data_IF_608805141770
#
_entry.id   IF_608805141770
#
_cell.length_a   1.000
_cell.length_b   1.000
_cell.length_c   1.000
_cell.angle_alpha   90.00
_cell.angle_beta   90.00
_cell.angle_gamma   90.00
#
_symmetry.space_group_name_H-M   'P 1'
#
loop_
_entity.id
_entity.type
_entity.pdbx_description
1 polymer ?
#
# COMPACT_ATOMS: atom_id res chain seq x y z
N UNK A 1 9.94 -14.73 -21.97
CA UNK A 1 8.60 -14.41 -21.94
C UNK A 1 9.18 -13.69 -20.87
N UNK A 2 9.63 -12.27 -20.59
CA UNK A 2 10.77 -11.47 -20.07
C UNK A 2 8.63 -10.86 -19.41
N UNK A 3 8.82 -11.38 -17.98
CA UNK A 3 8.21 -11.28 -17.37
C UNK A 3 8.33 -9.57 -16.76
N UNK A 4 7.42 -8.95 -16.76
CA UNK A 4 7.58 -7.50 -16.70
C UNK A 4 7.20 -6.86 -15.39
N UNK A 5 8.34 -7.41 -14.36
CA UNK A 5 7.59 -7.13 -13.02
C UNK A 5 7.81 -5.55 -12.53
N UNK A 6 6.85 -5.51 -11.67
CA UNK A 6 6.45 -4.13 -11.78
C UNK A 6 7.56 -3.41 -10.75
N UNK A 7 8.09 -2.02 -11.36
CA UNK A 7 9.09 -1.64 -10.23
C UNK A 7 8.64 -1.45 -8.97
N UNK A 8 7.50 -1.70 -8.45
CA UNK A 8 6.66 -1.49 -7.05
C UNK A 8 7.10 -2.63 -6.29
N UNK A 9 7.38 -3.99 -6.98
CA UNK A 9 7.91 -5.91 -5.94
C UNK A 9 8.78 -4.95 -5.17
N UNK A 10 9.90 -4.25 -5.56
CA UNK A 10 11.05 -3.98 -4.27
C UNK A 10 10.45 -3.67 -2.87
N UNK A 11 9.39 -2.38 -3.11
CA UNK A 11 9.21 -1.89 -2.08
C UNK A 11 7.87 -2.77 -1.25
N UNK A 12 7.35 -3.81 -1.78
CA UNK A 12 6.13 -4.34 -1.19
C UNK A 12 6.83 -5.60 -0.36
N UNK A 13 8.39 -5.94 -1.09
CA UNK A 13 8.41 -6.98 -0.19
C UNK A 13 9.72 -6.47 0.17
N UNK A 14 9.73 -5.16 0.64
CA UNK A 14 10.64 -4.30 1.96
C UNK A 14 9.39 -4.46 2.95
N UNK A 15 8.05 -3.86 2.35
CA UNK A 15 7.04 -4.54 3.65
C UNK A 15 6.68 -5.16 4.04
N UNK A 16 6.73 -6.47 3.24
CA UNK A 16 6.61 -8.07 3.74
C UNK A 16 7.70 -8.44 4.76
N UNK A 17 9.03 -8.30 4.68
CA UNK A 17 10.12 -8.33 5.38
C UNK A 17 9.65 -7.34 6.77
N UNK A 18 8.91 -6.40 7.07
CA UNK A 18 8.28 -5.63 8.19
C UNK A 18 7.07 -6.34 8.69
N UNK A 19 6.30 -6.96 7.70
CA UNK A 19 5.80 -7.40 8.94
C UNK A 19 5.61 -9.17 9.12
N UNK A 20 7.56 -9.13 8.68
CA UNK A 20 7.32 -10.90 9.39
C UNK A 20 8.21 -10.35 10.59
N UNK A 21 8.34 -9.37 11.03
CA UNK A 21 8.64 -8.44 12.34
C UNK A 21 7.66 -8.67 13.45
N UNK A 22 6.20 -8.55 12.99
CA UNK A 22 4.85 -8.74 13.87
C UNK A 22 4.92 -10.16 14.21
N UNK A 23 4.61 -10.50 16.01
CA UNK A 23 4.37 -11.98 15.98
C UNK A 23 3.53 -12.31 15.48
N UNK A 24 3.02 -13.81 14.91
CA UNK A 24 2.06 -14.38 14.52
C UNK A 24 1.11 -14.65 16.06
N UNK A 25 -0.10 -13.98 15.33
CA UNK A 25 -1.18 -14.25 16.33
C UNK A 25 -2.42 -15.27 15.72
N UNK A 26 -3.62 -15.58 16.79
CA UNK A 26 -4.19 -16.19 15.86
C UNK A 26 -5.55 -15.65 15.25
N UNK A 27 -5.49 -14.15 15.26
CA UNK A 27 -6.69 -12.77 14.65
C UNK A 27 -6.08 -11.91 13.75
N UNK A 28 -4.76 -11.76 14.07
CA UNK A 28 -4.11 -9.99 13.81
C UNK A 28 -3.15 -10.83 12.32
N UNK A 29 -3.95 -9.81 11.57
CA UNK A 29 -3.05 -9.86 10.38
C UNK A 29 -1.75 -9.14 10.37
N UNK A 30 -0.75 -9.80 9.74
CA UNK A 30 0.71 -9.50 10.08
C UNK A 30 0.79 -8.84 8.66
N UNK A 31 0.94 -7.18 8.99
CA UNK A 31 0.82 -6.19 7.63
C UNK A 31 1.90 -5.38 7.97
N UNK A 32 2.64 -4.83 6.70
CA UNK A 32 3.91 -4.04 6.89
C UNK A 32 3.31 -2.56 5.72
N UNK A 33 3.65 -1.78 6.21
CA UNK A 33 4.21 -0.48 5.82
C UNK A 33 5.43 0.52 5.47
N UNK A 34 5.36 1.07 4.63
CA UNK A 34 6.53 2.06 4.39
C UNK A 34 6.11 3.60 4.09
N UNK A 35 6.73 4.64 4.35
CA UNK A 35 6.22 5.89 3.83
C UNK A 35 7.24 6.31 2.97
N UNK A 36 7.17 6.74 1.79
CA UNK A 36 8.59 7.64 1.24
C UNK A 36 8.47 8.66 0.75
N UNK A 37 9.47 9.58 0.51
CA UNK A 37 9.09 10.85 -0.68
C UNK A 37 9.91 10.73 -1.85
N UNK A 38 9.36 10.65 -2.95
CA UNK A 38 9.56 10.29 -4.33
C UNK A 38 9.78 10.94 -5.20
N UNK A 39 11.04 11.46 -5.88
CA UNK A 39 10.93 12.69 -7.04
C UNK A 39 10.28 12.48 -8.00
N UNK A 40 9.47 13.32 -8.55
CA UNK A 40 8.64 13.61 -9.78
C UNK A 40 9.87 13.26 -10.89
N UNK A 41 9.49 12.59 -12.54
CA UNK A 41 9.93 12.38 -13.20
C UNK A 41 11.60 12.11 -12.99
N UNK A 42 11.73 10.96 -11.76
CA UNK A 42 12.20 9.78 -11.72
C UNK A 42 11.80 8.62 -12.38
N UNK A 43 11.90 8.04 -13.47
CA UNK A 43 12.04 6.28 -13.59
C UNK A 43 12.01 5.29 -13.13
N UNK A 44 13.59 5.69 -12.71
CA UNK A 44 14.68 4.56 -12.17
C UNK A 44 14.30 4.59 -10.48
N UNK A 45 13.50 5.60 -9.93
CA UNK A 45 13.11 5.38 -8.46
C UNK A 45 14.97 5.73 -7.41
N UNK A 46 16.00 6.08 -7.99
CA UNK A 46 17.46 6.35 -7.85
C UNK A 46 17.08 7.02 -6.34
N UNK A 47 16.21 8.69 -6.45
CA UNK A 47 16.47 9.48 -5.00
C UNK A 47 15.44 8.93 -4.26
N UNK A 48 14.46 7.71 -4.08
CA UNK A 48 13.65 7.84 -2.98
C UNK A 48 14.22 7.50 -1.71
N UNK A 49 13.55 8.29 -0.82
CA UNK A 49 13.67 8.21 0.17
C UNK A 49 12.87 8.05 1.26
N UNK A 50 13.21 6.86 2.08
CA UNK A 50 12.01 6.61 3.04
C UNK A 50 11.98 7.19 4.30
N UNK A 51 11.30 7.83 4.83
CA UNK A 51 10.80 8.75 5.75
C UNK A 51 10.50 7.89 7.21
N UNK A 52 9.85 6.69 6.82
CA UNK A 52 9.43 6.14 7.73
C UNK A 52 8.82 4.60 7.95
N UNK A 53 8.45 3.37 8.25
CA UNK A 53 8.21 2.39 8.43
C UNK A 53 7.87 1.83 9.64
N UNK A 54 6.68 0.61 9.27
CA UNK A 54 5.88 0.80 10.41
C UNK A 54 5.32 -1.15 10.00
N UNK A 55 5.19 -1.65 10.58
CA UNK A 55 4.25 -3.41 11.34
C UNK A 55 3.13 -3.33 12.39
N UNK A 56 2.03 -4.28 11.77
CA UNK A 56 1.05 -4.48 12.81
C UNK A 56 1.92 -4.77 14.39
N UNK A 57 1.41 -3.49 15.24
CA UNK A 57 1.25 -4.44 16.49
C UNK A 57 3.27 -3.91 17.44
N UNK A 58 3.87 -3.36 16.00
CA UNK A 58 5.36 -3.23 16.70
C UNK A 58 5.09 -1.68 17.62
N UNK A 59 4.08 -0.96 17.65
CA UNK A 59 3.56 -0.17 19.05
C UNK A 59 2.91 -1.17 20.09
N UNK A 60 3.11 -0.44 21.36
CA UNK A 60 1.69 -0.98 22.16
C UNK A 60 0.16 -0.93 21.42
N UNK A 61 -0.57 -1.78 21.78
CA UNK A 61 -2.17 -1.97 21.61
C UNK A 61 -2.38 -2.32 20.45
N UNK A 62 -3.66 -2.54 19.75
CA UNK A 62 -3.75 -3.17 18.78
C UNK A 62 -3.75 -1.99 17.30
N UNK A 63 -2.66 -1.63 16.98
CA UNK A 63 -1.78 -1.04 15.54
C UNK A 63 -1.68 -1.63 14.60
N UNK A 64 -2.20 -1.36 13.95
CA UNK A 64 -1.96 -1.03 11.79
C UNK A 64 -0.23 -1.47 11.47
N UNK A 65 -0.37 -1.82 10.82
CA UNK A 65 1.47 -0.94 10.31
C UNK A 65 1.12 0.27 9.75
N UNK A 66 0.24 0.99 9.02
CA UNK A 66 0.32 2.56 8.32
C UNK A 66 0.26 3.36 9.40
N UNK A 67 -0.68 2.82 10.58
CA UNK A 67 -0.77 3.48 11.61
C UNK A 67 0.73 3.69 12.90
N UNK A 68 1.38 2.34 12.69
CA UNK A 68 2.62 2.46 13.44
C UNK A 68 4.34 3.11 12.64
N UNK A 69 3.49 3.57 11.12
CA UNK A 69 4.40 3.88 10.57
C UNK A 69 4.66 5.69 10.56
N UNK A 70 2.65 5.86 10.59
CA UNK A 70 2.69 7.41 11.33
C UNK A 70 3.12 7.37 12.48
N UNK A 71 3.23 7.19 13.56
CA UNK A 71 3.13 7.02 14.77
C UNK A 71 4.63 7.09 14.80
N UNK A 72 5.81 6.48 14.46
CA UNK A 72 6.98 6.28 14.21
C UNK A 72 7.49 7.45 13.49
N UNK A 73 7.15 8.24 12.66
CA UNK A 73 7.19 9.23 12.33
C UNK A 73 7.09 10.25 13.27
N UNK A 74 6.03 10.49 13.03
CA UNK A 74 5.57 11.40 14.32
C UNK A 74 6.74 11.61 15.69
N UNK A 75 6.77 10.93 16.61
CA UNK A 75 7.70 10.02 17.28
C UNK A 75 9.42 10.97 17.07
N UNK A 76 9.31 10.51 15.99
CA UNK A 76 10.91 11.52 15.33
C UNK A 76 10.80 12.66 15.41
N UNK A 77 10.00 13.53 15.14
CA UNK A 77 9.31 14.49 15.10
C UNK A 77 9.02 15.49 16.46
N UNK A 78 8.70 14.43 17.17
CA UNK A 78 8.05 14.75 18.37
C UNK A 78 6.98 15.55 18.72
N UNK A 79 6.46 15.21 17.95
CA UNK A 79 4.93 15.67 17.68
C UNK A 79 3.65 14.20 17.86
N UNK A 80 2.23 14.72 18.27
CA UNK A 80 1.14 13.77 18.84
C UNK A 80 0.93 13.30 17.30
N UNK A 81 0.45 11.70 17.48
CA UNK A 81 -0.32 11.30 16.11
C UNK A 81 -1.12 11.73 15.29
N UNK A 82 -2.22 12.71 15.82
CA UNK A 82 -3.19 13.88 15.11
C UNK A 82 -2.17 14.93 14.53
N UNK A 83 -1.10 15.20 14.59
CA UNK A 83 -0.36 16.46 14.00
C UNK A 83 0.43 15.78 12.84
N UNK A 84 0.69 14.46 12.70
CA UNK A 84 1.55 14.12 11.39
C UNK A 84 1.31 14.55 10.20
N UNK A 85 0.25 15.76 9.58
CA UNK A 85 -0.13 16.20 8.19
C UNK A 85 0.97 17.60 8.33
N UNK A 86 1.39 18.19 10.07
CA UNK A 86 2.04 19.12 10.08
C UNK A 86 3.49 19.16 10.08
N UNK A 87 3.85 17.91 9.86
CA UNK A 87 5.11 17.91 9.92
C UNK A 87 5.84 17.20 8.76
N UNK A 88 4.97 16.26 7.76
CA UNK A 88 5.22 15.90 6.40
C UNK A 88 6.11 16.26 5.44
N UNK A 89 6.54 16.32 4.80
CA UNK A 89 7.42 16.81 3.96
C UNK A 89 6.85 17.44 2.63
N UNK A 90 6.82 19.02 2.55
CA UNK A 90 6.59 19.67 1.00
C UNK A 90 7.49 19.96 0.26
N UNK A 91 8.38 19.30 0.03
CA UNK A 91 9.24 19.28 -1.02
C UNK A 91 9.19 19.32 -2.47
N UNK A 92 9.34 20.64 -3.03
CA UNK A 92 8.90 20.83 -4.79
C UNK A 92 9.34 19.65 -5.62
N UNK A 93 8.73 19.13 -6.40
CA UNK A 93 8.93 18.14 -7.14
C UNK A 93 9.17 16.95 -6.77
N UNK A 94 8.45 16.79 -5.19
CA UNK A 94 8.56 15.41 -4.44
C UNK A 94 7.12 15.00 -3.90
N UNK A 95 6.65 13.36 -4.26
CA UNK A 95 5.70 13.02 -3.92
C UNK A 95 5.65 12.42 -2.48
N UNK A 96 5.21 11.79 -1.72
CA UNK A 96 4.68 11.09 -0.88
C UNK A 96 4.10 9.72 -1.34
N UNK A 97 4.80 8.63 -0.60
CA UNK A 97 3.91 7.37 -1.49
C UNK A 97 4.02 7.10 -0.30
N UNK A 98 2.70 5.77 0.16
CA UNK A 98 2.96 4.67 0.75
C UNK A 98 3.05 3.30 -0.18
N UNK A 99 3.63 2.49 0.72
CA UNK A 99 3.67 1.17 0.41
C UNK A 99 2.97 0.25 2.16
N UNK A 100 2.20 -0.92 1.38
CA UNK A 100 1.32 -1.29 2.25
C UNK A 100 1.40 -2.74 1.68
N UNK A 101 1.60 -4.03 2.61
CA UNK A 101 1.19 -5.26 2.16
C UNK A 101 0.16 -5.77 1.80
N UNK A 102 -0.90 -5.23 2.44
CA UNK A 102 -2.59 -5.36 2.37
C UNK A 102 -3.23 -4.17 2.12
N UNK A 103 -4.44 -3.71 1.36
CA UNK A 103 -5.18 -2.59 1.71
C UNK A 103 -5.42 -1.87 3.06
N UNK A 104 -5.16 -0.32 2.52
CA UNK A 104 -6.03 0.17 3.84
C UNK A 104 -6.75 -0.29 4.34
N UNK A 105 -7.49 -1.00 5.35
CA UNK A 105 -8.90 -1.21 6.00
C UNK A 105 -9.40 0.89 6.00
N UNK A 106 -10.72 0.50 5.70
CA UNK A 106 -11.69 1.36 5.80
C UNK A 106 -12.76 1.33 6.62
N UNK A 107 -12.24 0.36 7.54
CA UNK A 107 -13.23 0.35 9.16
C UNK A 107 -12.30 -0.93 10.10
N UNK A 108 -12.66 -0.38 11.33
CA UNK A 108 -11.87 -1.54 12.22
C UNK A 108 -12.96 -1.32 13.15
N UNK A 109 -13.24 -2.99 13.76
CA UNK A 109 -13.99 -3.80 14.50
C UNK A 109 -13.77 -2.61 15.66
N UNK A 110 -12.11 -2.90 16.19
CA UNK A 110 -11.70 -2.00 17.52
C UNK A 110 -12.70 -0.42 17.76
N UNK A 111 -12.64 -0.11 16.81
CA UNK A 111 -13.36 1.52 17.31
C UNK A 111 -12.22 2.64 16.55
N UNK A 112 -10.73 1.99 16.83
CA UNK A 112 -9.99 3.23 16.63
C UNK A 112 -10.20 3.75 14.91
N UNK A 113 -9.57 4.36 14.67
CA UNK A 113 -9.81 5.25 12.99
C UNK A 113 -9.06 4.38 12.22
N UNK A 114 -9.70 4.03 11.30
CA UNK A 114 -9.02 3.22 10.24
C UNK A 114 -7.96 3.59 9.40
N UNK A 115 -7.24 3.03 8.88
CA UNK A 115 -6.34 3.24 8.07
C UNK A 115 -5.78 4.07 6.74
N UNK A 116 -7.16 4.00 5.99
CA UNK A 116 -7.70 4.70 5.18
C UNK A 116 -7.89 6.11 5.43
N UNK A 117 -8.67 5.95 6.60
CA UNK A 117 -8.91 7.51 6.85
C UNK A 117 -7.62 8.45 7.40
N UNK A 118 -6.66 7.38 7.80
CA UNK A 118 -5.26 8.10 8.68
C UNK A 118 -4.59 8.84 7.44
N UNK A 119 -4.26 7.93 6.17
CA UNK A 119 -4.00 8.06 5.41
C UNK A 119 -4.25 9.92 5.04
N UNK A 120 -5.85 9.52 4.24
CA UNK A 120 -6.78 10.63 3.87
C UNK A 120 -6.47 12.28 4.95
N UNK A 121 -6.59 12.01 5.82
CA UNK A 121 -6.35 13.13 6.97
C UNK A 121 -4.93 13.81 7.06
N UNK A 122 -4.14 13.70 6.14
CA UNK A 122 -2.72 13.92 6.10
C UNK A 122 -3.14 14.90 4.88
N UNK A 123 -3.93 14.82 4.13
CA UNK A 123 -4.18 15.91 3.31
C UNK A 123 -5.10 17.31 3.74
N UNK A 124 -5.72 17.12 5.18
CA UNK A 124 -6.62 17.90 5.70
C UNK A 124 -5.68 19.57 5.65
N UNK A 125 -6.58 20.70 5.71
CA UNK A 125 -6.17 21.89 5.51
C UNK A 125 -5.73 22.16 4.39
N UNK A 126 -5.65 21.75 2.97
CA UNK A 126 -5.19 21.80 1.90
C UNK A 126 -3.56 21.85 1.66
N UNK A 127 -3.39 20.62 2.21
CA UNK A 127 -1.66 19.88 2.47
C UNK A 127 -1.52 18.87 1.44
N UNK A 128 -0.60 19.01 0.82
CA UNK A 128 -0.52 17.33 0.01
C UNK A 128 -0.47 16.28 0.56
N UNK A 129 0.30 16.28 1.60
CA UNK A 129 0.22 14.97 2.56
C UNK A 129 0.56 13.48 1.46
N UNK A 130 -0.38 12.47 1.79
CA UNK A 130 0.29 11.33 1.01
C UNK A 130 -0.57 11.37 -0.60
N UNK A 131 0.09 11.25 -1.41
CA UNK A 131 -0.48 11.33 -2.88
C UNK A 131 -0.85 10.22 -3.27
N UNK A 132 0.01 9.02 -2.93
CA UNK A 132 -0.57 7.34 -3.56
C UNK A 132 0.02 6.41 -2.53
N UNK A 133 -1.06 5.45 -3.09
CA UNK A 133 -0.92 4.26 -1.85
C UNK A 133 -0.84 3.34 -3.28
N UNK A 134 0.37 2.23 -3.01
CA UNK A 134 0.69 0.67 -3.52
C UNK A 134 0.15 -0.33 -2.22
N UNK A 135 -0.36 -1.06 -2.70
CA UNK A 135 -1.13 -2.46 -1.78
C UNK A 135 -0.80 -3.72 -2.58
N UNK A 136 -0.23 -4.74 -2.01
CA UNK A 136 -0.15 -6.13 -2.87
C UNK A 136 -1.08 -6.83 -2.53
N UNK A 137 -2.20 -6.51 -1.81
CA UNK A 137 -3.82 -7.35 -1.87
C UNK A 137 -4.75 -6.58 -1.23
N UNK A 138 -5.76 -7.19 -2.03
CA UNK A 138 -7.12 -6.71 -0.90
C UNK A 138 -6.86 -7.42 0.23
N UNK A 139 -8.04 -6.44 1.03
CA UNK A 139 -8.54 -6.76 2.07
C UNK A 139 -9.41 -8.33 1.57
N UNK A 140 -9.45 -9.64 2.47
CA UNK A 140 -9.91 -10.84 1.83
C UNK A 140 -11.78 -10.76 2.24
N UNK A 141 -12.16 -9.95 2.95
CA UNK A 141 -13.63 -9.73 2.94
C UNK A 141 -14.35 -8.90 1.94
N UNK A 142 -12.89 -8.23 1.16
CA UNK A 142 -13.75 -6.66 0.31
C UNK A 142 -13.59 -7.62 -1.27
N UNK A 143 -13.10 -8.97 -0.90
CA UNK A 143 -13.25 -9.29 -2.44
C UNK A 143 -14.46 -9.41 -3.10
N UNK A 144 -15.79 -9.34 -2.68
CA UNK A 144 -16.93 -9.22 -3.07
C UNK A 144 -18.02 -8.34 -2.90
N UNK A 145 -17.08 -7.17 -2.63
CA UNK A 145 -17.48 -5.57 -2.82
C UNK A 145 -17.40 -4.53 -2.68
N UNK A 146 -17.27 -3.33 -2.87
CA UNK A 146 -16.54 -1.85 -3.21
C UNK A 146 -15.88 -1.80 -1.91
N UNK A 147 -14.24 -1.62 -1.83
CA UNK A 147 -13.76 -1.33 -1.10
C UNK A 147 -13.90 -0.16 -0.68
N UNK A 148 -14.16 0.46 0.51
CA UNK A 148 -14.68 1.22 1.68
C UNK A 148 -12.97 2.18 2.05
N UNK A 149 -12.36 1.63 2.03
CA UNK A 149 -10.49 1.72 2.06
C UNK A 149 -10.09 2.78 0.83
N UNK A 150 -10.45 2.22 -0.72
CA UNK A 150 -10.03 2.41 -1.54
C UNK A 150 -11.11 3.61 -1.95
N UNK A 151 -12.10 3.95 -1.44
CA UNK A 151 -13.05 5.03 -1.74
C UNK A 151 -12.71 5.93 -0.80
N UNK A 152 -12.28 6.04 0.40
CA UNK A 152 -12.17 7.20 1.11
C UNK A 152 -10.58 7.21 0.91
N UNK A 153 -9.72 6.41 0.44
CA UNK A 153 -8.83 7.47 -0.79
C UNK A 153 -8.73 8.35 -2.15
N UNK A 154 -9.86 7.44 -2.64
CA UNK A 154 -10.26 7.75 -4.05
C UNK A 154 -10.49 9.39 -3.48
N UNK A 155 -11.65 9.37 -2.18
CA UNK A 155 -12.73 10.84 -2.01
C UNK A 155 -12.08 12.06 -1.73
N UNK A 156 -10.46 11.89 -0.55
CA UNK A 156 -9.87 12.47 -0.64
C UNK A 156 -8.76 13.08 -1.10
N UNK A 157 -8.52 12.16 -2.43
CA UNK A 157 -7.71 13.00 -3.63
C UNK A 157 -6.06 11.75 -3.97
N UNK A 158 -6.54 10.89 -3.20
CA UNK A 158 -5.44 10.35 -2.96
C UNK A 158 -5.37 8.98 -4.39
N UNK A 159 -4.53 8.61 -4.60
CA UNK A 159 -4.39 7.58 -5.55
C UNK A 159 -4.04 6.82 -5.13
N UNK A 160 -4.38 5.48 -5.71
CA UNK A 160 -3.91 4.10 -5.19
C UNK A 160 -3.75 3.20 -6.24
N UNK A 161 -2.88 2.12 -6.54
CA UNK A 161 -2.72 0.77 -6.97
C UNK A 161 -2.46 -0.24 -6.53
N UNK A 162 -2.95 -1.77 -7.22
CA UNK A 162 -2.60 -2.72 -6.41
C UNK A 162 -1.46 -3.48 -7.54
N UNK A 163 -0.25 -3.96 -6.18
CA UNK A 163 0.57 -4.49 -7.24
C UNK A 163 0.67 -6.10 -7.18
N UNK A 164 0.10 -6.48 -7.80
CA UNK A 164 0.71 -8.00 -8.29
C UNK A 164 1.35 -8.67 -8.41
N UNK A 165 1.46 -10.07 -8.29
CA UNK A 165 2.21 -10.81 -8.02
C UNK A 165 3.24 -11.26 -6.92
N UNK A 166 2.61 -10.89 -5.70
CA UNK A 166 3.40 -11.18 -4.60
C UNK A 166 2.02 -11.72 -3.32
N UNK A 167 0.72 -12.05 -3.78
CA UNK A 167 -0.26 -12.04 -3.31
C UNK A 167 -0.24 -13.39 -2.35
N UNK A 168 0.24 -14.75 -2.95
CA UNK A 168 0.13 -15.67 -2.39
C UNK A 168 1.45 -15.33 -0.73
N UNK A 169 2.61 -15.17 -0.98
CA UNK A 169 3.64 -14.85 -0.19
C UNK A 169 2.83 -13.45 0.98
N UNK A 170 2.47 -12.33 0.63
CA UNK A 170 1.75 -11.53 1.48
C UNK A 170 0.47 -12.37 2.34
N UNK A 171 -0.16 -13.02 1.59
CA UNK A 171 -1.26 -13.56 2.42
C UNK A 171 -0.77 -14.66 3.37
N UNK A 172 0.40 -15.09 2.98
CA UNK A 172 0.77 -16.46 3.78
C UNK A 172 1.55 -15.27 5.17
N UNK A 173 1.95 -14.57 5.13
CA UNK A 173 2.48 -13.85 6.09
C UNK A 173 1.22 -13.46 6.56
N UNK A 174 0.18 -12.53 6.31
CA UNK A 174 -0.18 -12.12 6.93
C UNK A 174 -1.43 -12.91 7.75
N UNK A 175 -1.58 -14.16 7.11
CA UNK A 175 -2.25 -15.19 7.44
C UNK A 175 -1.66 -16.14 9.21
N UNK A 176 -0.47 -15.25 9.43
CA UNK A 176 0.61 -16.48 10.13
C UNK A 176 0.18 -16.32 11.66
N UNK A 177 -0.04 -17.59 12.05
CA UNK A 177 -0.14 -17.75 13.53
C UNK A 177 -2.12 -17.94 13.76
N UNK A 178 -3.08 -17.84 12.50
CA UNK A 178 -4.49 -18.04 12.72
C UNK A 178 -4.50 -19.45 12.34
N UNK A 179 -5.55 -20.15 12.73
CA UNK A 179 -5.86 -21.41 13.26
C UNK A 179 -5.91 -22.34 12.03
N UNK A 180 -6.48 -21.77 10.62
CA UNK A 180 -6.72 -22.27 9.42
C UNK A 180 -5.85 -21.40 8.94
N UNK A 181 -4.62 -20.52 8.90
CA UNK A 181 -4.38 -20.12 7.66
C UNK A 181 -3.86 -20.01 6.09
N UNK A 182 -3.99 -21.65 6.37
CA UNK A 182 -3.84 -22.35 4.88
C UNK A 182 -4.90 -22.20 3.80
N UNK A 183 -6.08 -22.37 4.99
CA UNK A 183 -7.01 -22.56 4.30
C UNK A 183 -7.88 -21.03 3.67
N UNK A 184 -7.26 -19.81 4.84
CA UNK A 184 -7.48 -18.88 4.26
C UNK A 184 -6.94 -18.21 3.66
N UNK A 185 -5.88 -18.57 3.32
CA UNK A 185 -4.29 -18.19 2.06
C UNK A 185 -5.51 -18.87 0.67
N UNK A 186 -5.80 -19.93 0.92
CA UNK A 186 -6.15 -20.64 -0.65
C UNK A 186 -7.92 -19.85 -0.82
N UNK A 187 -8.20 -19.67 0.26
CA UNK A 187 -9.79 -19.00 0.05
C UNK A 187 -10.01 -17.32 -0.95
N UNK A 188 -8.59 -16.36 -0.07
CA UNK A 188 -8.46 -15.25 -0.74
C UNK A 188 -7.65 -15.46 -1.70
N UNK A 189 -6.70 -16.59 -2.67
CA UNK A 189 -6.19 -16.46 -3.44
C UNK A 189 -7.44 -16.80 -5.03
N UNK A 190 -8.40 -17.99 -4.34
CA UNK A 190 -9.68 -18.68 -5.64
C UNK A 190 -9.23 -19.40 -6.29
N UNK A 191 -9.71 -20.06 -7.13
CA UNK A 191 -9.53 -21.40 -8.18
C UNK A 191 -9.29 -20.14 -9.23
N UNK A 192 -9.40 -19.08 -9.42
CA UNK A 192 -9.46 -18.10 -10.36
C UNK A 192 -8.52 -16.96 -9.85
N UNK A 193 -6.90 -16.50 -9.53
CA UNK A 193 -6.31 -15.66 -8.97
C UNK A 193 -6.86 -14.57 -8.96
N UNK A 194 -6.80 -13.61 -7.84
CA UNK A 194 -6.83 -12.20 -7.79
C UNK A 194 -7.77 -12.16 -8.59
N UNK A 195 -9.36 -11.51 -8.63
CA UNK A 195 -10.21 -11.31 -9.82
C UNK A 195 -9.85 -10.00 -9.94
N UNK A 196 -9.34 -9.19 -10.93
CA UNK A 196 -8.39 -8.30 -11.26
C UNK A 196 -9.69 -7.82 -11.88
N UNK A 197 -10.89 -8.61 -12.48
CA UNK A 197 -12.12 -8.49 -13.01
C UNK A 197 -13.22 -7.34 -12.26
N UNK A 198 -12.89 -7.32 -10.65
CA UNK A 198 -13.63 -6.65 -9.82
C UNK A 198 -13.38 -4.93 -9.51
N UNK A 199 -12.27 -4.74 -10.39
CA UNK A 199 -11.96 -3.20 -10.93
C UNK A 199 -12.62 -3.34 -11.77
N UNK A 200 -13.55 -1.89 -10.94
CA UNK A 200 -14.78 -1.19 -12.59
C UNK A 200 -14.19 -1.09 -13.59
N UNK A 201 -14.37 -1.57 -14.67
CA UNK A 201 -13.98 -1.08 -16.39
C UNK A 201 -13.43 0.65 -16.00
N UNK A 202 -14.19 0.93 -15.63
CA UNK A 202 -13.95 2.71 -15.24
C UNK A 202 -12.59 3.00 -14.32
N UNK A 203 -12.59 2.47 -13.30
CA UNK A 203 -11.09 2.26 -12.48
C UNK A 203 -9.93 1.36 -13.20
N UNK A 204 -10.40 0.60 -14.20
CA UNK A 204 -8.98 -0.09 -15.07
C UNK A 204 -8.62 0.93 -15.50
N UNK A 205 -9.89 1.51 -16.12
CA UNK A 205 -9.39 2.91 -17.41
C UNK A 205 -8.31 4.26 -16.73
N UNK A 206 -8.93 4.47 -15.83
CA UNK A 206 -7.95 5.19 -14.76
C UNK A 206 -6.94 4.93 -14.61
N UNK A 207 -6.60 3.39 -14.16
CA UNK A 207 -5.32 3.10 -14.25
C UNK A 207 -4.27 2.82 -15.30
N UNK A 208 -5.23 2.38 -15.86
CA UNK A 208 -4.52 2.55 -17.70
C UNK A 208 -4.39 3.86 -18.40
N UNK A 209 -5.01 5.13 -18.17
CA UNK A 209 -4.75 6.41 -18.55
C UNK A 209 -4.08 7.80 -17.43
N UNK A 210 -3.59 7.03 -16.42
CA UNK A 210 -2.39 7.66 -15.87
C UNK A 210 -1.63 7.55 -16.55
N UNK A 211 -0.46 8.57 -16.87
CA UNK A 211 0.72 8.91 -17.74
C UNK A 211 2.16 7.81 -17.21
N UNK A 212 1.70 7.00 -18.15
CA UNK A 212 2.19 5.55 -18.22
C UNK A 212 3.71 6.14 -18.32
N UNK A 213 5.18 5.79 -18.18
CA UNK A 213 6.40 6.36 -18.57
C UNK A 213 6.67 6.20 -19.85
N UNK A 214 7.03 7.40 -20.55
CA UNK A 214 7.01 7.20 -22.20
C UNK A 214 7.93 5.65 -23.22
N UNK A 215 8.71 5.74 -22.26
CA UNK A 215 9.61 4.57 -22.68
C UNK A 215 8.91 3.42 -23.01
N UNK A 216 7.95 3.15 -22.29
CA UNK A 216 7.13 1.63 -22.82
C UNK A 216 7.00 1.54 -24.15
N UNK A 217 6.65 2.75 -24.75
CA UNK A 217 6.71 2.66 -26.82
C UNK A 217 8.27 2.51 -27.40
N UNK A 218 9.04 2.40 -26.60
CA UNK A 218 10.47 2.46 -27.35
C UNK A 218 10.89 1.01 -27.06
N UNK A 219 10.77 0.28 -25.98
CA UNK A 219 10.99 -0.90 -26.18
C UNK A 219 10.47 -1.79 -26.91
N UNK A 220 9.30 -1.55 -27.34
CA UNK A 220 8.23 -2.60 -28.49
C UNK A 220 8.27 -2.04 -29.74
N UNK A 221 9.74 -1.61 -30.06
CA UNK A 221 9.32 -1.07 -31.50
C UNK A 221 11.09 -1.24 -31.95
N UNK A 222 11.58 -1.97 -31.02
CA UNK A 222 13.35 -2.11 -31.49
C UNK A 222 13.27 -3.66 -31.73
N UNK A 223 12.51 -4.75 -31.71
CA UNK A 223 12.61 -5.75 -32.05
C UNK A 223 11.94 -6.29 -33.20
N UNK A 224 12.00 -5.53 -34.08
CA UNK A 224 12.00 -5.87 -35.83
C UNK A 224 13.28 -5.18 -36.42
N UNK A 225 14.39 -5.95 -36.48
CA UNK A 225 15.51 -5.75 -37.57
C UNK A 225 16.45 -6.73 -37.01
N UNK A 226 16.93 -8.11 -37.51
CA UNK A 226 18.22 -9.26 -37.36
C UNK A 226 17.79 -9.89 -36.65
#
# INVERSE_FOLDING_TARGET
MTTNVSPHIPYIKKCLSLAEQSPPRPTNFRVGALLLSRQDNDPIFADDRILSTGYTMELAGNTHAEQCCFSNYAAVHKVADDQISTILPAEAGRKLIMYVTMEPCGKRLSGNAPCAQRIARTTEGGREGVHKVYFGVKEPKTFVGESEGCRMMTEAGIEWEHVSGLEREILSVAFAGHENGEEEVRAALGEKGTNVDDISPEERRRQEEAPRNPKKRMMEGEISLY
#
